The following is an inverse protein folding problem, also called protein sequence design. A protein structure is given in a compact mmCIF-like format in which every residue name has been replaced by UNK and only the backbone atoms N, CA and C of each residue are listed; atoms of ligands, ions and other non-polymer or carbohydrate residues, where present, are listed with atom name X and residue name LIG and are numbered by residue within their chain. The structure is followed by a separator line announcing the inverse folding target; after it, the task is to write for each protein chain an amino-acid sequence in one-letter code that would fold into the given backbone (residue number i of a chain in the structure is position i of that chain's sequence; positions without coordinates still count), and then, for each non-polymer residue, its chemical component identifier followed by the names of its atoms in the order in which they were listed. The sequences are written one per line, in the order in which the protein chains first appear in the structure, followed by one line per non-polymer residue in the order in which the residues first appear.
data_IF_569710186948
#
_entry.id   IF_569710186948
#
_cell.length_a   1.000
_cell.length_b   1.000
_cell.length_c   1.000
_cell.angle_alpha   90.00
_cell.angle_beta   90.00
_cell.angle_gamma   90.00
#
_symmetry.space_group_name_H-M   'P 1'
#
loop_
_entity.id
_entity.type
_entity.pdbx_description
1 polymer ?
#
# COMPACT_ATOMS: atom_id res chain seq x y z
N UNK A 1 18.97 36.12 8.27
CA UNK A 1 20.64 35.39 9.11
C UNK A 1 21.33 36.69 9.33
N UNK A 2 21.75 36.89 10.16
CA UNK A 2 23.32 37.86 10.22
C UNK A 2 24.46 36.94 9.87
N UNK A 3 25.35 37.97 9.43
CA UNK A 3 26.76 37.74 8.95
C UNK A 3 27.28 37.52 10.30
N UNK A 4 27.39 36.46 10.93
CA UNK A 4 28.78 36.04 12.15
C UNK A 4 30.00 36.61 12.03
N UNK A 5 30.85 36.75 13.11
CA UNK A 5 32.05 36.97 12.75
C UNK A 5 32.83 36.42 12.53
N UNK A 6 33.75 37.42 11.29
CA UNK A 6 34.85 36.75 10.25
C UNK A 6 35.85 35.58 11.46
N UNK A 7 36.46 35.19 10.88
CA UNK A 7 37.39 33.74 11.75
C UNK A 7 38.27 33.93 11.78
N UNK A 8 39.03 35.07 10.91
CA UNK A 8 40.08 36.02 11.44
C UNK A 8 40.15 37.70 11.38
N UNK A 9 41.02 38.34 12.09
CA UNK A 9 41.20 39.96 12.22
C UNK A 9 41.79 40.21 10.94
N UNK A 10 42.21 39.40 9.92
CA UNK A 10 42.39 39.62 8.36
C UNK A 10 41.61 39.77 7.59
N UNK A 11 40.36 39.44 8.33
CA UNK A 11 39.12 39.47 7.44
C UNK A 11 38.52 40.72 7.59
N UNK A 12 38.80 41.69 7.03
CA UNK A 12 37.44 42.84 7.44
C UNK A 12 36.31 42.58 7.39
N UNK A 13 35.80 42.94 8.46
CA UNK A 13 34.27 42.56 8.94
C UNK A 13 33.15 43.17 8.30
N UNK A 14 33.72 44.89 7.47
CA UNK A 14 33.03 44.92 6.55
C UNK A 14 32.70 44.98 5.15
N UNK A 15 34.08 43.98 4.97
CA UNK A 15 34.15 43.39 3.66
C UNK A 15 33.47 42.04 3.41
N UNK A 16 32.60 41.23 4.36
CA UNK A 16 32.28 39.94 4.74
C UNK A 16 30.77 40.34 4.04
N UNK A 17 30.41 38.89 3.04
CA UNK A 17 29.15 39.26 2.50
C UNK A 17 28.50 37.65 2.84
N UNK A 18 27.06 37.33 3.01
CA UNK A 18 26.46 36.30 3.10
C UNK A 18 25.83 35.71 2.31
N UNK A 19 25.60 34.91 1.74
CA UNK A 19 24.70 34.00 0.60
C UNK A 19 23.74 32.81 1.15
N UNK A 20 22.51 32.30 0.74
CA UNK A 20 22.18 31.38 1.40
C UNK A 20 21.42 30.78 0.31
N UNK A 21 21.72 29.49 0.00
CA UNK A 21 21.13 28.82 -1.03
C UNK A 21 19.70 28.01 -0.63
N UNK A 22 18.91 27.89 -1.18
CA UNK A 22 17.76 27.02 -0.63
C UNK A 22 17.81 25.44 -1.45
N UNK A 23 17.58 24.10 -1.10
CA UNK A 23 17.39 22.97 -1.58
C UNK A 23 16.52 22.06 -0.98
N UNK A 24 15.71 21.96 -2.20
CA UNK A 24 14.34 21.44 -1.51
C UNK A 24 14.65 19.40 -2.21
N UNK A 25 14.89 18.75 -1.14
CA UNK A 25 14.53 17.23 -0.99
C UNK A 25 12.80 17.02 -1.14
N UNK A 26 12.62 16.11 -1.96
CA UNK A 26 11.35 15.62 -2.09
C UNK A 26 11.44 13.91 -2.43
N UNK A 27 10.16 13.54 -1.87
CA UNK A 27 10.07 12.24 -1.91
C UNK A 27 9.47 11.64 -3.19
N UNK A 28 9.90 10.79 -4.10
CA UNK A 28 9.04 9.99 -4.96
C UNK A 28 8.61 8.91 -4.43
N UNK A 29 8.43 8.56 -3.60
CA UNK A 29 8.25 6.81 -3.73
C UNK A 29 7.10 6.73 -3.60
N UNK A 30 6.40 6.29 -4.41
CA UNK A 30 5.28 5.03 -4.65
C UNK A 30 5.21 4.16 -4.48
N UNK A 31 3.80 3.53 -4.51
CA UNK A 31 3.80 1.94 -4.43
C UNK A 31 2.38 1.66 -5.55
N UNK A 32 2.92 0.21 -6.28
CA UNK A 32 1.81 -0.18 -6.90
C UNK A 32 1.71 -1.54 -6.93
N UNK A 33 0.70 -1.90 -7.30
CA UNK A 33 -0.26 -3.26 -6.97
C UNK A 33 -0.37 -3.60 -8.51
N UNK A 34 0.11 -5.48 -8.40
CA UNK A 34 -0.12 -5.90 -9.84
C UNK A 34 -1.07 -7.44 -8.81
N UNK A 35 -1.67 -7.47 -10.14
CA UNK A 35 -2.93 -8.86 -9.81
C UNK A 35 -3.17 -9.41 -11.59
N UNK A 36 -3.64 -10.75 -11.08
CA UNK A 36 -3.66 -11.56 -12.37
C UNK A 36 -4.88 -10.99 -13.00
N UNK A 37 -5.01 -11.42 -14.22
CA UNK A 37 -5.82 -10.83 -15.38
C UNK A 37 -7.41 -10.74 -14.88
N UNK A 38 -7.53 -12.64 -15.27
CA UNK A 38 -8.79 -13.12 -14.55
C UNK A 38 -8.86 -13.93 -14.22
N UNK A 39 -9.93 -14.51 -13.33
CA UNK A 39 -10.16 -15.68 -12.62
C UNK A 39 -11.40 -16.24 -12.93
N UNK A 40 -11.32 -17.28 -13.80
CA UNK A 40 -12.73 -17.69 -13.73
C UNK A 40 -12.83 -18.91 -13.15
N UNK A 41 -13.99 -19.17 -12.80
CA UNK A 41 -14.82 -20.55 -11.32
C UNK A 41 -16.34 -20.77 -11.71
N UNK A 42 -16.28 -21.60 -11.76
CA UNK A 42 -18.28 -22.58 -11.74
C UNK A 42 -18.68 -21.64 -10.30
N UNK A 43 -19.95 -21.47 -10.81
CA UNK A 43 -21.08 -20.77 -10.32
C UNK A 43 -21.29 -22.11 -8.79
N UNK A 44 -21.45 -23.18 -9.04
CA UNK A 44 -21.46 -24.13 -7.79
C UNK A 44 -20.25 -24.28 -7.34
N UNK A 45 -20.20 -25.49 -6.31
CA UNK A 45 -19.09 -26.05 -5.93
C UNK A 45 -17.59 -26.38 -6.52
N UNK A 46 -16.43 -25.74 -6.33
CA UNK A 46 -15.71 -25.95 -7.02
C UNK A 46 -14.68 -27.24 -6.38
N UNK A 47 -14.46 -27.98 -7.50
CA UNK A 47 -13.22 -28.95 -7.20
C UNK A 47 -11.72 -28.74 -6.42
N UNK A 48 -11.42 -27.44 -7.44
CA UNK A 48 -10.13 -27.05 -6.83
C UNK A 48 -9.99 -25.67 -6.60
N UNK A 49 -9.06 -25.21 -5.87
CA UNK A 49 -9.25 -23.85 -4.77
C UNK A 49 -8.67 -22.94 -6.10
N UNK A 50 -9.44 -21.70 -5.55
CA UNK A 50 -9.11 -20.07 -6.60
C UNK A 50 -8.61 -19.40 -5.63
N UNK A 51 -8.09 -18.62 -5.84
CA UNK A 51 -7.65 -17.56 -5.27
C UNK A 51 -7.43 -16.01 -6.21
N UNK A 52 -7.62 -14.89 -5.31
CA UNK A 52 -6.84 -13.72 -6.20
C UNK A 52 -5.56 -13.63 -5.67
N UNK A 53 -4.37 -13.01 -6.30
CA UNK A 53 -3.44 -12.24 -5.72
C UNK A 53 -3.05 -11.81 -5.95
N UNK A 54 -2.73 -10.47 -4.89
CA UNK A 54 -2.32 -9.30 -5.28
C UNK A 54 -0.36 -8.93 -4.93
N UNK A 55 -0.10 -8.21 -5.35
CA UNK A 55 1.48 -8.34 -5.28
C UNK A 55 2.23 -6.89 -4.83
N UNK A 56 2.33 -6.33 -4.31
CA UNK A 56 2.55 -4.96 -3.81
C UNK A 56 3.83 -4.46 -3.44
N UNK A 57 4.38 -3.63 -4.58
CA UNK A 57 5.85 -3.05 -4.56
C UNK A 57 6.16 -2.28 -4.49
N UNK A 58 7.06 -1.54 -3.69
CA UNK A 58 8.02 -0.54 -3.73
C UNK A 58 9.45 -0.23 -3.93
N UNK A 59 10.14 0.35 -4.24
CA UNK A 59 11.57 0.47 -4.99
C UNK A 59 12.43 0.41 -3.57
N UNK A 60 13.24 -0.26 -4.19
CA UNK A 60 14.18 -0.42 -2.96
C UNK A 60 14.79 0.46 -2.47
N UNK A 61 14.93 1.53 -3.30
CA UNK A 61 15.32 2.89 -2.32
C UNK A 61 14.37 3.94 -1.49
N UNK A 62 12.91 2.96 -1.55
CA UNK A 62 11.95 4.15 -1.49
C UNK A 62 12.30 2.93 0.36
N UNK A 63 12.40 1.71 0.52
CA UNK A 63 12.27 0.68 1.67
C UNK A 63 13.77 1.23 2.42
N UNK A 64 14.54 1.71 1.49
CA UNK A 64 15.92 1.47 1.98
C UNK A 64 16.03 3.04 3.21
N UNK A 65 14.82 3.67 2.73
CA UNK A 65 14.75 4.89 3.57
C UNK A 65 13.88 4.92 4.23
N UNK A 66 13.37 3.60 4.87
CA UNK A 66 12.35 3.47 5.90
C UNK A 66 10.71 3.40 5.79
N UNK A 67 10.62 3.83 4.23
CA UNK A 67 8.94 3.44 3.63
C UNK A 67 8.23 2.83 4.16
N UNK A 68 7.22 2.35 4.77
CA UNK A 68 6.48 0.83 4.83
C UNK A 68 5.26 0.75 3.97
N UNK A 69 5.27 -0.26 3.27
CA UNK A 69 3.84 -0.75 2.51
C UNK A 69 2.97 -0.92 3.54
N UNK A 70 1.55 -0.31 3.10
CA UNK A 70 0.19 -0.42 3.93
C UNK A 70 -0.96 -0.27 3.15
N UNK A 71 -1.43 -1.52 3.10
CA UNK A 71 -2.52 -2.11 2.52
C UNK A 71 -4.13 -2.36 3.71
N UNK A 72 -5.06 -1.90 2.03
CA UNK A 72 -6.51 -2.28 2.99
C UNK A 72 -7.10 -2.65 2.45
N UNK A 73 -8.63 -3.28 2.46
CA UNK A 73 -9.93 -3.57 1.62
C UNK A 73 -10.28 -2.22 0.81
N UNK A 74 -10.67 -2.44 -0.16
CA UNK A 74 -11.49 -1.29 -0.73
C UNK A 74 -13.08 -1.25 0.45
N UNK A 75 -13.41 -2.18 1.05
CA UNK A 75 -14.34 -1.94 1.46
C UNK A 75 -14.50 -1.25 3.17
N UNK A 76 -13.83 -1.04 3.32
CA UNK A 76 -13.47 0.21 4.35
C UNK A 76 -13.31 -0.63 6.00
N UNK A 77 -13.54 -2.00 6.00
CA UNK A 77 -13.56 -2.31 7.56
C UNK A 77 -13.16 -3.93 8.00
N UNK A 78 -12.51 -4.43 7.03
CA UNK A 78 -12.17 -5.95 6.98
C UNK A 78 -13.42 -6.24 6.03
N UNK A 79 -14.16 -7.36 5.75
CA UNK A 79 -13.17 -8.06 4.79
C UNK A 79 -13.44 -7.81 3.59
N UNK A 80 -12.47 -8.43 2.66
CA UNK A 80 -12.24 -8.27 1.28
C UNK A 80 -13.80 -8.38 0.56
N UNK A 81 -14.25 -7.74 -0.27
CA UNK A 81 -15.42 -7.78 -0.96
C UNK A 81 -15.43 -8.30 -2.39
N UNK A 82 -15.96 -8.77 -3.20
CA UNK A 82 -16.05 -9.23 -4.82
C UNK A 82 -17.59 -8.79 -4.76
N UNK A 83 -18.03 -7.56 -5.82
CA UNK A 83 -18.72 -6.85 -5.81
C UNK A 83 -18.66 -7.13 -7.07
N UNK A 84 -20.61 -7.68 -8.07
CA UNK A 84 -20.69 -7.78 -8.98
C UNK A 84 -20.94 -6.81 -10.41
N UNK A 85 -20.23 -6.40 -11.11
CA UNK A 85 -19.79 -4.90 -12.33
C UNK A 85 -21.28 -4.55 -12.53
N UNK A 86 -22.49 -5.81 -12.55
CA UNK A 86 -23.89 -4.94 -13.52
C UNK A 86 -24.59 -4.88 -12.13
N UNK A 87 -24.55 -5.47 -10.93
CA UNK A 87 -25.15 -5.40 -9.71
C UNK A 87 -24.38 -4.84 -8.44
N UNK A 88 -24.17 -3.57 -7.72
CA UNK A 88 -22.98 -3.76 -7.19
C UNK A 88 -24.55 -4.42 -5.54
N UNK A 89 -25.93 -4.33 -5.90
CA UNK A 89 -26.33 -5.24 -4.61
C UNK A 89 -25.67 -6.67 -4.58
N UNK A 90 -25.09 -7.35 -5.59
CA UNK A 90 -24.97 -8.96 -5.40
C UNK A 90 -23.33 -8.90 -5.53
N UNK A 91 -23.00 -8.58 -3.96
CA UNK A 91 -21.41 -9.14 -3.51
C UNK A 91 -21.43 -10.09 -2.25
N UNK A 92 -20.40 -10.58 -2.13
CA UNK A 92 -19.80 -11.75 -1.72
C UNK A 92 -18.62 -11.06 -0.54
N UNK A 93 -18.29 -11.41 0.77
CA UNK A 93 -17.67 -11.23 1.57
C UNK A 93 -16.48 -12.03 1.73
N UNK A 94 -15.12 -12.19 2.06
CA UNK A 94 -14.58 -12.80 2.63
C UNK A 94 -13.25 -12.40 3.38
N UNK A 95 -13.07 -12.84 4.45
CA UNK A 95 -12.29 -12.37 6.00
C UNK A 95 -11.01 -13.43 5.89
N UNK A 96 -10.71 -14.06 5.22
CA UNK A 96 -9.77 -14.79 5.02
C UNK A 96 -8.96 -14.72 4.40
N UNK A 97 -7.49 -14.56 4.53
CA UNK A 97 -6.14 -14.05 3.24
C UNK A 97 -5.11 -14.44 4.34
N UNK A 98 -4.23 -14.58 3.44
CA UNK A 98 -2.59 -14.83 3.70
C UNK A 98 -2.28 -13.46 3.07
N UNK A 99 -0.91 -13.33 3.77
CA UNK A 99 0.21 -12.54 3.35
C UNK A 99 1.62 -12.97 3.55
N UNK A 100 2.49 -12.19 2.89
CA UNK A 100 3.64 -12.94 3.14
C UNK A 100 4.59 -11.49 2.11
N UNK A 101 5.86 -10.87 3.72
CA UNK A 101 5.70 -11.16 4.94
C UNK A 101 4.73 -10.64 5.34
N UNK A 102 3.99 -11.18 6.80
CA UNK A 102 3.40 -11.10 7.75
C UNK A 102 3.31 -9.11 8.06
N UNK A 103 2.28 -8.66 8.09
CA UNK A 103 2.05 -7.24 8.56
C UNK A 103 1.65 -7.13 10.10
N UNK A 104 1.50 -5.85 10.62
CA UNK A 104 0.71 -5.46 11.36
C UNK A 104 -0.80 -5.15 11.44
N UNK A 105 -1.66 -5.54 11.75
CA UNK A 105 -2.95 -4.41 11.79
C UNK A 105 -3.13 -3.07 12.32
N UNK A 106 -3.37 -2.43 11.77
CA UNK A 106 -3.39 -0.66 12.79
C UNK A 106 -5.36 -0.34 12.27
N UNK A 107 -5.37 0.60 13.33
CA UNK A 107 -6.31 1.25 13.08
C UNK A 107 -5.91 2.83 12.82
N UNK A 108 -6.73 3.05 11.69
CA UNK A 108 -6.74 4.40 11.56
C UNK A 108 -7.75 5.33 11.17
N UNK A 109 -7.86 6.64 10.59
CA UNK A 109 -8.84 7.77 10.77
C UNK A 109 -10.14 6.66 10.29
N UNK A 110 -10.74 7.29 11.34
CA UNK A 110 -12.83 6.58 11.57
C UNK A 110 -13.04 5.00 11.97
N UNK A 111 -11.83 4.49 12.64
CA UNK A 111 -11.68 3.12 13.15
C UNK A 111 -11.82 1.97 11.57
N UNK A 112 -11.17 2.39 10.74
CA UNK A 112 -10.45 2.15 9.13
C UNK A 112 -9.23 1.35 9.72
N UNK A 113 -9.16 -0.36 9.17
CA UNK A 113 -8.47 -1.07 9.66
C UNK A 113 -7.18 -1.01 8.46
N UNK A 114 -5.68 -1.12 8.54
CA UNK A 114 -4.97 -1.07 7.51
C UNK A 114 -3.96 -1.99 8.00
N UNK A 115 -3.49 -2.91 6.77
CA UNK A 115 -1.87 -3.47 7.22
C UNK A 115 -0.93 -3.16 7.08
N UNK A 116 0.24 -2.92 7.69
CA UNK A 116 1.44 -2.59 8.13
C UNK A 116 2.45 -3.40 7.49
N UNK A 117 3.26 -3.52 6.41
CA UNK A 117 4.69 -4.11 6.33
C UNK A 117 5.43 -3.26 7.13
N UNK A 118 6.87 -4.14 7.36
CA UNK A 118 8.10 -3.99 8.53
C UNK A 118 9.03 -2.61 7.37
N UNK A 119 9.43 -2.25 7.99
CA UNK A 119 11.13 -1.60 7.13
C UNK A 119 11.66 -2.36 6.56
N UNK A 120 11.56 -1.94 5.12
CA UNK A 120 12.56 -2.81 4.45
C UNK A 120 11.94 -3.66 3.54
N UNK A 121 11.03 -4.17 3.85
CA UNK A 121 10.04 -4.88 2.59
C UNK A 121 9.69 -4.25 1.49
N UNK A 122 10.19 -4.93 0.84
CA UNK A 122 9.91 -4.05 -0.88
C UNK A 122 8.83 -4.66 -1.46
N UNK A 123 8.22 -5.97 -1.23
CA UNK A 123 7.45 -6.78 -1.60
C UNK A 123 6.25 -7.44 -0.99
N UNK A 124 4.80 -7.15 -0.75
CA UNK A 124 3.72 -7.49 0.24
C UNK A 124 3.44 -8.93 -1.21
N UNK A 125 2.85 -10.18 -0.65
CA UNK A 125 1.79 -10.38 -1.48
C UNK A 125 1.10 -11.05 -0.68
N UNK A 126 -0.19 -10.70 -0.77
CA UNK A 126 -1.49 -10.61 -0.65
C UNK A 126 -2.57 -11.67 -1.26
N UNK A 127 -3.28 -13.19 -0.52
CA UNK A 127 -3.71 -14.05 -1.41
C UNK A 127 -4.87 -14.08 -0.58
N UNK A 128 -6.12 -14.01 -1.50
CA UNK A 128 -7.35 -13.92 -0.92
C UNK A 128 -8.33 -15.24 -1.35
N UNK A 129 -8.51 -16.19 -0.90
CA UNK A 129 -9.05 -17.20 -1.22
C UNK A 129 -10.66 -17.22 -1.35
N UNK A 130 -11.19 -18.01 -2.86
CA UNK A 130 -12.80 -17.74 -2.93
C UNK A 130 -12.96 -19.19 -2.46
N UNK A 131 -13.52 -19.09 -1.27
CA UNK A 131 -14.48 -20.43 -0.43
C UNK A 131 -15.21 -21.40 -1.78
N UNK A 132 -14.58 -22.86 -1.61
CA UNK A 132 -14.50 -24.02 -2.58
C UNK A 132 -16.20 -24.16 -2.59
N UNK A 133 -16.21 -24.42 -1.52
CA UNK A 133 -17.94 -24.71 -0.82
C UNK A 133 -18.77 -23.60 -1.48
N UNK A 134 -18.49 -22.39 -1.99
CA UNK A 134 -19.45 -21.64 -1.82
C UNK A 134 -20.20 -21.53 -3.37
N UNK A 135 -21.70 -20.95 -3.51
CA UNK A 135 -22.36 -21.25 -4.71
C UNK A 135 -22.45 -19.74 -4.50
N UNK A 136 -22.29 -19.10 -6.16
CA UNK A 136 -22.56 -17.42 -6.66
C UNK A 136 -22.86 -17.91 -7.44
N UNK A 137 -23.81 -16.23 -7.84
CA UNK A 137 -24.42 -15.95 -8.94
C UNK A 137 -23.96 -15.90 -9.88
N UNK A 138 -23.86 -16.34 -11.33
CA UNK A 138 -23.19 -16.06 -12.52
C UNK A 138 -23.20 -14.61 -12.57
N UNK A 139 -21.75 -14.37 -12.89
CA UNK A 139 -21.15 -13.08 -13.43
C UNK A 139 -20.14 -12.79 -13.49
N UNK A 140 -19.69 -11.24 -13.56
CA UNK A 140 -18.27 -10.98 -13.59
C UNK A 140 -18.48 -9.63 -12.43
N UNK A 141 -17.42 -10.44 -11.61
CA UNK A 141 -17.03 -9.65 -10.22
C UNK A 141 -15.85 -8.72 -10.37
N UNK A 142 -15.86 -7.73 -9.40
CA UNK A 142 -14.59 -6.87 -9.16
C UNK A 142 -14.11 -7.59 -7.89
N UNK A 143 -12.73 -7.17 -7.40
CA UNK A 143 -12.06 -7.73 -5.76
C UNK A 143 -11.37 -6.05 -5.74
N UNK A 144 -11.08 -5.30 -4.90
CA UNK A 144 -10.22 -4.36 -4.71
C UNK A 144 -9.22 -4.35 -4.01
N UNK A 145 -8.25 -4.15 -3.60
CA UNK A 145 -7.58 -3.89 -2.83
C UNK A 145 -6.63 -2.36 -2.78
N UNK A 146 -6.51 -1.35 -2.14
CA UNK A 146 -5.76 0.32 -1.83
C UNK A 146 -4.50 -0.48 -1.22
N UNK A 147 -3.66 0.19 -1.56
CA UNK A 147 -2.12 0.18 -0.75
C UNK A 147 -1.66 1.92 -0.88
N UNK A 148 -1.04 1.91 0.03
CA UNK A 148 -0.13 3.09 0.04
C UNK A 148 1.48 3.05 0.92
N UNK A 149 1.88 3.86 0.83
CA UNK A 149 3.13 3.94 1.97
C UNK A 149 3.27 5.24 3.01
N UNK A 150 3.62 4.68 4.06
CA UNK A 150 3.78 5.17 5.24
C UNK A 150 4.97 5.77 5.25
N UNK A 151 5.55 6.99 5.17
CA UNK A 151 6.55 7.74 5.11
C UNK A 151 6.67 8.23 6.41
N UNK A 152 8.15 7.91 7.26
CA UNK A 152 8.36 8.83 8.49
C UNK A 152 9.11 10.45 8.03
#
# INVERSE_FOLDING_TARGET
MAVTQPPSNTISSSSTAFAQGEIEITNNCKVSITTPSKIVRPATQATQAYSVNFTITQNKSCADIGSRIAYWSEGSQSPFRMVNTSNSNIFYSFSNFSESPSTALLSGTGGKKYSLANKGVQIVNVTIPIPQSGVYIPGRYTLGLNAGLVIN
#
